data_IF_670406211105
#
_entry.id   IF_670406211105
#
_cell.length_a   1.000
_cell.length_b   1.000
_cell.length_c   1.000
_cell.angle_alpha   90.00
_cell.angle_beta   90.00
_cell.angle_gamma   90.00
#
_symmetry.space_group_name_H-M   'P 1'
#
loop_
_entity.id
_entity.type
_entity.pdbx_description
1 polymer ?
#
# COMPACT_ATOMS: atom_id res chain seq x y z
N UNK A 1 -12.28 -35.26 66.81
CA UNK A 1 -11.73 -35.36 65.81
C UNK A 1 -12.41 -34.20 64.18
N UNK A 2 -11.92 -33.35 64.15
CA UNK A 2 -12.51 -32.39 62.96
C UNK A 2 -11.70 -32.13 61.81
N UNK A 3 -11.90 -32.44 60.95
CA UNK A 3 -11.19 -32.68 59.28
C UNK A 3 -10.79 -31.15 59.21
N UNK A 4 -9.67 -30.71 58.63
CA UNK A 4 -9.39 -29.66 57.59
C UNK A 4 -9.24 -29.96 56.08
N UNK A 5 -10.21 -29.09 55.98
CA UNK A 5 -10.64 -29.36 54.08
C UNK A 5 -9.87 -27.72 53.82
N UNK A 6 -8.51 -28.62 53.50
CA UNK A 6 -7.93 -27.71 52.43
C UNK A 6 -8.25 -27.52 51.13
N UNK A 7 -9.69 -25.88 50.84
CA UNK A 7 -9.84 -25.48 49.78
C UNK A 7 -8.34 -25.13 48.57
N UNK A 8 -7.62 -25.86 47.93
CA UNK A 8 -7.00 -24.99 46.88
C UNK A 8 -7.61 -24.53 45.61
N UNK A 9 -6.96 -22.83 45.39
CA UNK A 9 -7.36 -22.25 44.54
C UNK A 9 -6.71 -22.30 43.68
N UNK A 10 -6.41 -22.94 42.22
CA UNK A 10 -6.06 -22.92 41.35
C UNK A 10 -6.01 -21.32 40.23
N UNK A 11 -5.04 -21.16 40.42
CA UNK A 11 -5.28 -19.83 39.03
C UNK A 11 -4.60 -19.88 38.16
N UNK A 12 -5.34 -20.20 37.28
CA UNK A 12 -4.98 -20.06 35.45
C UNK A 12 -4.71 -19.03 35.04
N UNK A 13 -2.96 -18.82 34.53
CA UNK A 13 -2.67 -17.67 34.33
C UNK A 13 -2.96 -17.51 32.38
N UNK A 14 -4.18 -16.71 32.22
CA UNK A 14 -4.33 -16.36 30.78
C UNK A 14 -3.51 -15.31 30.33
N UNK A 15 -2.13 -16.16 29.40
CA UNK A 15 -1.25 -15.08 28.62
C UNK A 15 -1.73 -14.38 27.39
N UNK A 16 -2.26 -13.17 27.62
CA UNK A 16 -3.03 -12.49 25.99
C UNK A 16 -1.54 -12.09 25.29
N UNK A 17 -2.09 -12.64 24.44
CA UNK A 17 -0.46 -12.60 23.24
C UNK A 17 -1.59 -11.04 22.49
N UNK A 18 -0.56 -10.13 22.55
CA UNK A 18 -0.51 -8.57 21.89
C UNK A 18 -0.35 -9.04 20.27
N UNK A 19 -0.63 -9.15 19.63
CA UNK A 19 -0.56 -8.80 18.06
C UNK A 19 0.55 -7.48 18.17
N UNK A 20 1.74 -7.90 17.28
CA UNK A 20 2.66 -7.47 17.48
C UNK A 20 2.42 -5.78 16.11
N UNK A 21 2.81 -5.21 16.54
CA UNK A 21 2.61 -4.35 14.77
C UNK A 21 3.21 -4.64 14.21
N UNK A 22 2.74 -5.24 12.99
CA UNK A 22 3.27 -5.97 11.64
C UNK A 22 3.84 -5.11 11.15
N UNK A 23 5.64 -5.76 11.22
CA UNK A 23 6.47 -5.23 10.33
C UNK A 23 6.36 -4.87 9.13
N UNK A 24 6.85 -3.76 8.37
CA UNK A 24 6.28 -3.88 6.94
C UNK A 24 7.23 -4.58 5.60
N UNK A 25 6.11 -5.43 5.03
CA UNK A 25 6.45 -6.09 3.87
C UNK A 25 6.44 -5.64 2.54
N UNK A 26 7.56 -5.72 2.44
CA UNK A 26 8.17 -5.70 0.84
C UNK A 26 7.81 -6.43 -0.72
N UNK A 27 7.01 -6.52 -1.08
CA UNK A 27 6.67 -6.82 -2.36
C UNK A 27 7.37 -6.17 -3.96
N UNK A 28 8.31 -7.14 -4.16
CA UNK A 28 9.25 -6.85 -5.45
C UNK A 28 8.46 -7.27 -6.55
N UNK A 29 8.28 -6.49 -7.63
CA UNK A 29 7.86 -6.80 -9.13
C UNK A 29 8.50 -6.67 -10.18
N UNK A 30 9.65 -6.37 -9.90
CA UNK A 30 11.14 -7.08 -10.94
C UNK A 30 11.87 -7.54 -10.08
N UNK A 31 13.05 -7.71 -10.64
CA UNK A 31 14.24 -8.67 -10.81
C UNK A 31 15.03 -9.87 -11.50
N UNK A 32 16.04 -10.38 -10.92
CA UNK A 32 16.91 -11.01 -11.92
C UNK A 32 16.38 -12.68 -11.80
N UNK A 33 15.30 -12.81 -11.66
CA UNK A 33 14.61 -14.32 -11.26
C UNK A 33 13.36 -14.31 -11.92
N UNK A 34 12.75 -12.82 -12.62
CA UNK A 34 10.98 -12.71 -12.89
C UNK A 34 11.61 -13.38 -14.16
N UNK A 35 10.18 -14.10 -14.81
CA UNK A 35 9.31 -14.75 -15.66
C UNK A 35 9.07 -13.44 -16.05
N UNK A 36 9.58 -12.93 -17.51
CA UNK A 36 8.85 -11.90 -18.33
C UNK A 36 7.64 -12.61 -19.08
N UNK A 37 6.82 -11.95 -18.75
CA UNK A 37 5.17 -12.38 -18.64
C UNK A 37 3.65 -11.13 -18.78
N UNK A 38 3.43 -11.34 -19.78
CA UNK A 38 2.52 -10.13 -20.14
C UNK A 38 1.26 -10.90 -20.11
N UNK A 39 0.04 -10.26 -18.75
CA UNK A 39 -0.99 -11.13 -18.19
C UNK A 39 -1.78 -9.60 -18.22
N UNK A 40 -3.18 -9.68 -18.01
CA UNK A 40 -4.46 -9.03 -17.36
C UNK A 40 -4.04 -8.81 -16.09
N UNK A 41 -3.70 -9.78 -14.89
CA UNK A 41 -2.81 -9.23 -13.41
C UNK A 41 -1.77 -9.87 -13.34
N UNK A 42 -1.44 -9.16 -11.87
CA UNK A 42 0.04 -9.72 -11.20
C UNK A 42 -0.52 -9.75 -10.01
N UNK A 43 -0.30 -11.49 -9.01
CA UNK A 43 -0.66 -11.52 -7.80
C UNK A 43 0.46 -12.01 -7.34
N UNK A 44 0.95 -11.57 -5.80
CA UNK A 44 1.47 -11.95 -5.08
C UNK A 44 1.48 -12.13 -3.96
N UNK A 45 1.76 -13.19 -2.76
CA UNK A 45 1.21 -13.05 -0.88
C UNK A 45 2.88 -13.22 -0.55
N UNK A 46 2.80 -12.44 0.08
CA UNK A 46 3.80 -12.28 1.13
C UNK A 46 3.27 -12.17 2.48
N UNK A 47 3.91 -12.73 3.95
CA UNK A 47 3.98 -12.29 5.14
C UNK A 47 2.29 -12.45 5.53
N UNK A 48 1.20 -13.32 4.94
CA UNK A 48 -0.35 -13.50 4.92
C UNK A 48 -1.10 -12.12 4.53
N UNK A 49 -0.18 -11.19 3.78
CA UNK A 49 -0.79 -9.98 2.92
C UNK A 49 -0.98 -10.24 1.11
N UNK A 50 -1.76 -10.45 0.98
CA UNK A 50 -1.58 -10.77 -0.84
C UNK A 50 -2.20 -9.25 -1.49
N UNK A 51 -0.99 -9.05 -2.79
CA UNK A 51 -1.27 -7.38 -3.45
C UNK A 51 -1.78 -8.32 -5.09
N UNK A 52 -2.56 -7.60 -5.41
CA UNK A 52 -2.52 -7.62 -6.90
C UNK A 52 -2.74 -6.35 -8.10
N UNK A 53 -1.90 -6.59 -8.91
CA UNK A 53 -2.23 -5.28 -9.96
C UNK A 53 -2.59 -5.51 -10.63
N UNK A 54 -3.49 -4.55 -11.64
CA UNK A 54 -4.49 -4.47 -12.74
C UNK A 54 -3.73 -3.03 -13.61
N UNK A 55 -4.13 -3.03 -14.42
CA UNK A 55 -3.61 -2.09 -15.58
C UNK A 55 -4.74 -1.97 -16.25
N UNK A 56 -5.20 -0.24 -16.25
CA UNK A 56 -5.99 0.59 -16.87
C UNK A 56 -5.40 1.64 -17.35
N UNK A 57 -6.55 2.35 -18.70
CA UNK A 57 -5.87 3.98 -19.47
C UNK A 57 -7.71 4.47 -19.32
N UNK A 58 -7.21 5.55 -19.04
CA UNK A 58 -8.18 6.73 -19.45
C UNK A 58 -9.29 6.40 -21.20
N UNK A 59 -10.52 6.76 -21.40
CA UNK A 59 -11.19 6.50 -22.55
C UNK A 59 -9.95 8.16 -23.46
N UNK A 60 -9.82 8.67 -22.37
CA UNK A 60 -9.15 10.14 -23.32
C UNK A 60 -8.10 11.03 -22.17
N UNK A 61 -7.19 11.07 -22.45
CA UNK A 61 -6.34 11.82 -21.55
C UNK A 61 -7.47 12.90 -20.67
N UNK A 62 -7.37 13.24 -19.53
CA UNK A 62 -7.86 14.37 -18.39
C UNK A 62 -6.47 15.26 -18.87
N UNK A 63 -7.11 16.51 -19.24
CA UNK A 63 -5.85 18.07 -19.35
C UNK A 63 -4.74 18.48 -18.23
N UNK A 64 -5.44 17.26 -16.71
CA UNK A 64 -5.26 17.71 -15.75
C UNK A 64 -5.28 16.36 -15.17
N UNK A 65 -4.93 15.48 -14.70
CA UNK A 65 -4.77 14.41 -13.30
C UNK A 65 -4.45 14.62 -11.95
N UNK A 66 -5.04 16.36 -12.11
CA UNK A 66 -4.07 16.82 -11.00
C UNK A 66 -5.19 16.76 -9.18
N UNK A 67 -6.32 16.66 -9.50
CA UNK A 67 -7.25 16.47 -8.34
C UNK A 67 -9.02 15.80 -8.50
N UNK A 68 -8.95 15.60 -9.75
CA UNK A 68 -10.46 15.48 -10.33
C UNK A 68 -10.55 14.49 -9.59
N UNK A 69 -10.17 13.22 -8.91
CA UNK A 69 -11.24 11.89 -8.50
C UNK A 69 -10.81 11.88 -6.91
N UNK A 70 -10.51 13.65 -6.00
CA UNK A 70 -10.29 13.31 -4.87
C UNK A 70 -12.04 13.31 -4.27
N UNK A 71 -12.26 12.41 -3.72
CA UNK A 71 -13.64 11.89 -2.82
C UNK A 71 -14.52 11.26 -4.06
N UNK A 72 -13.76 11.20 -5.10
CA UNK A 72 -14.77 10.26 -5.93
C UNK A 72 -14.94 8.72 -5.42
N UNK A 73 -16.43 7.78 -6.02
CA UNK A 73 -16.14 6.40 -5.79
C UNK A 73 -15.02 5.36 -6.43
N UNK A 74 -14.67 5.28 -6.45
CA UNK A 74 -13.67 4.41 -6.72
C UNK A 74 -14.20 3.54 -8.00
N UNK A 75 -15.29 2.58 -7.45
CA UNK A 75 -15.85 1.73 -8.68
C UNK A 75 -16.78 2.38 -9.64
N UNK A 76 -16.92 3.63 -9.00
CA UNK A 76 -17.72 4.45 -10.40
C UNK A 76 -16.41 4.72 -11.37
N UNK A 77 -15.56 5.64 -11.19
CA UNK A 77 -14.37 5.69 -11.65
C UNK A 77 -13.57 4.72 -12.50
N UNK A 78 -13.63 3.49 -12.03
CA UNK A 78 -13.36 1.83 -12.18
C UNK A 78 -13.79 1.95 -13.49
N UNK A 79 -14.84 1.83 -13.66
CA UNK A 79 -16.13 1.82 -14.68
C UNK A 79 -16.15 2.59 -16.08
N UNK A 80 -15.48 3.95 -15.57
CA UNK A 80 -14.94 4.73 -16.63
C UNK A 80 -13.54 4.21 -17.46
N UNK A 81 -12.61 3.58 -16.86
CA UNK A 81 -11.54 3.22 -17.44
C UNK A 81 -11.22 1.69 -18.14
N UNK A 82 -10.71 2.08 -19.02
CA UNK A 82 -10.42 0.75 -19.79
C UNK A 82 -9.10 0.01 -19.63
N UNK A 83 -9.57 -1.60 -18.90
CA UNK A 83 -8.94 -2.52 -18.86
C UNK A 83 -7.59 -2.65 -20.00
N UNK A 84 -6.49 -2.79 -18.93
CA UNK A 84 -5.25 -3.07 -20.03
C UNK A 84 -4.35 -4.06 -19.37
N UNK A 85 -3.14 -4.87 -20.34
CA UNK A 85 -2.56 -5.91 -20.00
C UNK A 85 -1.21 -4.88 -18.79
N UNK A 86 -0.83 -5.98 -17.80
CA UNK A 86 0.73 -5.61 -17.45
C UNK A 86 1.46 -6.50 -17.72
N UNK A 87 2.51 -5.75 -17.94
CA UNK A 87 3.55 -6.61 -18.39
C UNK A 87 4.91 -6.35 -17.07
N UNK A 88 5.36 -7.63 -17.17
CA UNK A 88 6.38 -7.99 -15.79
C UNK A 88 8.03 -7.69 -16.57
N UNK A 89 8.81 -6.96 -16.21
CA UNK A 89 10.44 -6.62 -16.43
C UNK A 89 10.59 -7.00 -15.03
N UNK A 90 12.40 -7.18 -15.38
CA UNK A 90 13.56 -7.09 -14.77
C UNK A 90 13.15 -5.77 -13.75
N UNK A 91 12.81 -4.64 -14.34
CA UNK A 91 12.85 -3.48 -14.01
C UNK A 91 11.41 -2.82 -12.87
N UNK A 92 10.81 -3.89 -13.11
CA UNK A 92 9.31 -4.08 -12.17
C UNK A 92 8.23 -3.66 -13.33
N UNK A 93 6.72 -3.63 -13.09
CA UNK A 93 5.45 -3.65 -13.76
C UNK A 93 5.32 -2.39 -14.24
N UNK A 94 4.57 -2.50 -15.44
CA UNK A 94 3.92 -1.43 -16.17
C UNK A 94 2.58 -1.47 -16.82
N UNK A 95 2.01 -0.83 -17.71
CA UNK A 95 0.63 -1.04 -18.24
C UNK A 95 1.08 -1.73 -19.84
N UNK A 96 0.67 -2.37 -20.47
CA UNK A 96 0.42 -2.03 -21.79
C UNK A 96 -1.20 -2.62 -22.54
N UNK A 97 -0.93 -1.95 -23.48
CA UNK A 97 -2.39 -2.34 -24.24
C UNK A 97 -1.74 -3.06 -25.90
N UNK A 98 -2.82 -3.90 -26.55
CA UNK A 98 -2.68 -5.19 -27.63
C UNK A 98 -1.99 -4.46 -28.99
N UNK A 99 -0.66 -4.35 -29.45
CA UNK A 99 -0.20 -3.82 -30.43
C UNK A 99 1.14 -2.97 -30.30
N UNK A 100 1.28 -2.36 -29.31
CA UNK A 100 2.65 -1.59 -28.21
C UNK A 100 3.53 -3.06 -28.27
N UNK A 101 5.17 -2.19 -28.53
CA UNK A 101 5.94 -3.50 -28.59
C UNK A 101 7.26 -2.99 -28.19
N UNK A 102 8.25 -3.90 -27.77
CA UNK A 102 9.89 -2.88 -27.47
C UNK A 102 9.58 -2.55 -25.77
N UNK A 103 10.50 -1.25 -26.11
CA UNK A 103 10.53 -0.57 -24.69
C UNK A 103 9.20 0.50 -24.20
N UNK A 104 8.24 0.70 -25.02
CA UNK A 104 6.96 1.26 -25.04
C UNK A 104 5.83 0.46 -24.13
N UNK A 105 5.34 -0.33 -24.69
CA UNK A 105 4.60 -1.36 -23.65
C UNK A 105 5.47 -1.82 -22.42
N UNK A 106 5.22 -1.36 -21.52
CA UNK A 106 5.57 -2.09 -19.43
C UNK A 106 5.94 -0.63 -18.78
N UNK A 107 5.43 0.46 -18.76
CA UNK A 107 5.64 1.55 -18.50
C UNK A 107 4.07 2.19 -18.28
N UNK A 108 4.17 3.26 -16.94
CA UNK A 108 3.30 3.67 -16.63
C UNK A 108 3.30 5.18 -16.94
N UNK A 109 2.70 5.37 -18.24
CA UNK A 109 3.18 6.21 -19.06
C UNK A 109 1.49 7.39 -19.08
N UNK A 110 1.82 8.50 -20.23
CA UNK A 110 1.23 9.22 -20.36
C UNK A 110 0.94 9.67 -22.13
N UNK A 111 1.95 8.81 -22.58
CA UNK A 111 1.89 8.72 -24.27
C UNK A 111 0.30 8.35 -24.75
N UNK A 112 -0.17 9.06 -25.46
CA UNK A 112 -1.78 8.66 -25.46
C UNK A 112 -2.57 8.87 -24.61
N UNK A 113 -3.26 7.74 -24.21
CA UNK A 113 -3.99 7.95 -22.92
C UNK A 113 -3.51 7.80 -21.72
N UNK A 114 -3.72 8.83 -20.80
CA UNK A 114 -3.04 8.05 -19.55
C UNK A 114 -3.31 6.98 -19.22
N UNK A 115 -2.39 6.52 -18.13
CA UNK A 115 -2.57 4.88 -17.95
C UNK A 115 -2.48 5.32 -16.26
N UNK A 116 -2.84 3.75 -15.71
CA UNK A 116 -3.06 3.76 -14.54
C UNK A 116 -3.09 2.27 -14.39
N UNK A 117 -1.96 2.42 -12.97
CA UNK A 117 -1.51 0.72 -12.39
C UNK A 117 -2.37 0.62 -11.08
N UNK A 118 -3.12 -0.18 -11.20
CA UNK A 118 -4.19 -0.30 -9.83
C UNK A 118 -3.38 -1.36 -8.93
N UNK A 119 -3.31 -1.14 -7.78
CA UNK A 119 -2.92 -2.03 -6.56
C UNK A 119 -3.58 -2.29 -5.72
N UNK A 120 -4.10 -3.34 -5.27
CA UNK A 120 -5.31 -4.02 -4.28
C UNK A 120 -4.37 -4.48 -3.50
N UNK A 121 -5.22 -4.70 -2.10
CA UNK A 121 -4.10 -5.07 -1.09
C UNK A 121 -5.69 -6.46 -0.23
N UNK A 122 -5.42 -7.19 0.25
CA UNK A 122 -6.27 -8.29 0.98
C UNK A 122 -6.81 -7.75 2.13
N UNK A 123 -6.46 -6.64 2.58
CA UNK A 123 -6.42 -6.09 4.07
C UNK A 123 -6.22 -4.26 4.08
N UNK A 124 -6.58 -3.50 4.80
CA UNK A 124 -6.07 -2.17 4.96
C UNK A 124 -5.35 -2.20 5.72
N UNK A 125 -4.26 -1.30 4.88
CA UNK A 125 -2.59 -1.31 5.00
C UNK A 125 -1.77 0.43 5.12
N UNK A 126 -0.55 0.43 5.33
CA UNK A 126 -0.16 1.69 4.71
C UNK A 126 0.69 1.41 3.92
N UNK A 127 0.72 2.20 3.16
CA UNK A 127 2.16 2.12 1.96
C UNK A 127 3.22 2.93 2.70
N UNK A 128 4.09 2.13 3.03
CA UNK A 128 5.10 2.87 3.32
C UNK A 128 6.77 3.14 2.60
N UNK A 129 6.87 2.24 1.51
CA UNK A 129 7.84 2.77 0.34
C UNK A 129 7.24 2.52 -1.29
N UNK A 130 7.42 2.79 -2.25
CA UNK A 130 7.54 2.45 -3.14
C UNK A 130 8.76 2.96 -4.23
N UNK A 131 9.23 1.98 -4.86
CA UNK A 131 10.45 2.03 -5.62
C UNK A 131 10.05 2.55 -7.28
N UNK A 132 10.58 3.30 -8.14
CA UNK A 132 10.21 3.39 -9.38
C UNK A 132 11.37 2.88 -10.30
N UNK A 133 11.63 3.07 -11.49
CA UNK A 133 12.58 2.74 -12.24
C UNK A 133 12.66 2.87 -13.46
N UNK A 134 12.99 3.27 -14.24
CA UNK A 134 12.99 4.05 -16.27
C UNK A 134 12.47 5.45 -15.66
N UNK A 135 12.97 6.26 -14.24
CA UNK A 135 12.38 7.03 -14.46
C UNK A 135 13.01 8.04 -14.79
N UNK A 136 12.98 9.28 -15.38
CA UNK A 136 13.16 10.31 -16.16
C UNK A 136 12.86 11.58 -15.15
N UNK A 137 13.95 12.81 -15.50
CA UNK A 137 13.77 13.95 -14.89
C UNK A 137 13.09 14.92 -14.72
N UNK A 138 11.97 14.46 -15.80
CA UNK A 138 11.07 15.02 -16.70
C UNK A 138 9.53 14.39 -16.15
N UNK A 139 9.77 13.17 -15.66
CA UNK A 139 8.63 12.33 -14.92
C UNK A 139 7.79 12.36 -14.01
N UNK A 140 6.60 12.14 -14.34
CA UNK A 140 5.90 12.68 -12.70
C UNK A 140 4.91 11.18 -12.59
N UNK A 141 4.99 11.47 -11.00
CA UNK A 141 4.20 10.56 -10.20
C UNK A 141 2.75 11.05 -9.79
N UNK A 142 1.49 10.24 -9.51
CA UNK A 142 0.34 10.39 -9.54
C UNK A 142 0.21 9.25 -8.24
N UNK A 143 -0.42 9.74 -7.34
CA UNK A 143 -0.83 8.33 -6.25
C UNK A 143 -1.78 8.78 -5.92
N UNK A 144 -2.79 7.50 -5.80
CA UNK A 144 -4.07 8.05 -4.96
C UNK A 144 -4.47 6.66 -3.98
N UNK A 145 -4.91 6.64 -2.74
CA UNK A 145 -5.04 5.53 -2.09
C UNK A 145 -6.95 5.59 -2.04
N UNK A 146 -7.29 4.45 -2.04
CA UNK A 146 -8.56 4.22 -2.01
C UNK A 146 -9.07 3.75 -0.27
N UNK A 147 -9.85 4.42 -0.23
CA UNK A 147 -9.75 4.28 1.70
C UNK A 147 -11.02 3.15 1.54
N UNK A 148 -11.08 2.86 2.78
CA UNK A 148 -11.92 1.42 3.31
C UNK A 148 -13.56 1.73 2.62
N UNK A 149 -13.91 2.69 2.71
CA UNK A 149 -15.42 2.67 2.34
C UNK A 149 -15.37 3.10 0.81
N UNK A 150 -13.89 3.04 -0.13
CA UNK A 150 -14.22 2.89 -1.29
C UNK A 150 -14.27 4.52 -2.68
N UNK A 151 -13.92 5.33 -1.08
CA UNK A 151 -13.47 6.79 -2.03
C UNK A 151 -11.80 7.07 -2.16
N UNK A 152 -11.71 7.46 -3.79
CA UNK A 152 -10.04 7.95 -3.80
C UNK A 152 -10.20 9.17 -2.81
N UNK A 153 -8.78 9.24 -2.81
CA UNK A 153 -8.03 10.17 -2.03
C UNK A 153 -6.63 10.50 -2.99
N UNK A 154 -6.11 11.53 -3.36
CA UNK A 154 -5.40 11.97 -3.63
C UNK A 154 -3.98 11.84 -2.73
N UNK A 155 -3.22 11.71 -2.81
CA UNK A 155 -2.08 11.22 -1.50
C UNK A 155 -0.68 12.35 -2.30
N UNK A 156 -1.23 13.17 -2.12
CA UNK A 156 -0.70 14.57 -2.58
C UNK A 156 1.23 14.03 -3.74
N UNK A 157 0.98 13.05 -4.83
CA UNK A 157 2.08 12.98 -5.86
C UNK A 157 1.43 13.59 -6.75
N UNK A 158 2.05 14.81 -7.11
CA UNK A 158 0.97 15.34 -8.83
C UNK A 158 2.28 15.83 -8.72
N UNK A 159 3.98 16.25 -8.98
CA UNK A 159 4.56 16.76 -9.42
C UNK A 159 5.66 15.78 -10.31
N UNK A 160 6.92 16.33 -10.63
CA UNK A 160 7.63 15.84 -11.38
C UNK A 160 8.58 14.99 -10.03
N UNK A 161 9.09 14.03 -10.96
CA UNK A 161 10.44 13.21 -9.63
C UNK A 161 11.50 13.99 -9.67
N UNK A 162 11.47 14.93 -8.53
CA UNK A 162 12.58 16.12 -8.49
C UNK A 162 13.37 15.23 -7.08
N UNK A 163 14.69 15.86 -7.28
CA UNK A 163 15.87 14.83 -6.46
C UNK A 163 15.43 15.19 -4.91
N UNK A 164 16.51 14.18 -4.34
CA UNK A 164 16.95 14.38 -2.85
C UNK A 164 16.32 15.53 -2.15
N UNK A 165 15.38 15.68 -1.00
CA UNK A 165 15.08 16.16 -0.02
C UNK A 165 14.05 17.57 -0.60
N UNK A 166 13.30 17.04 -2.11
CA UNK A 166 12.00 17.87 -1.71
C UNK A 166 10.90 17.37 -1.18
N UNK A 167 10.40 18.14 -0.62
CA UNK A 167 8.75 17.65 0.09
C UNK A 167 7.27 17.48 -1.11
N UNK A 168 7.15 15.95 -0.77
CA UNK A 168 6.81 15.39 -2.14
C UNK A 168 5.00 15.44 -1.66
N UNK A 169 4.50 16.96 -1.14
CA UNK A 169 3.14 16.90 -0.52
C UNK A 169 2.19 16.04 0.38
N UNK A 170 3.00 14.97 1.20
CA UNK A 170 2.36 14.64 1.86
C UNK A 170 3.48 14.37 3.43
N UNK A 171 2.71 15.18 4.52
CA UNK A 171 3.77 15.81 5.38
C UNK A 171 5.18 14.19 6.15
N UNK A 172 6.34 15.00 5.77
CA UNK A 172 7.52 13.80 6.44
C UNK A 172 7.87 12.95 4.82
N UNK A 173 7.11 13.31 3.98
CA UNK A 173 7.39 12.71 3.06
C UNK A 173 9.41 12.91 2.39
N UNK A 174 9.52 11.92 1.46
CA UNK A 174 11.03 12.19 0.81
C UNK A 174 11.36 11.19 -0.33
N UNK A 175 11.84 11.48 -1.52
CA UNK A 175 12.08 11.26 -2.45
C UNK A 175 13.68 10.67 -2.27
N UNK A 176 14.01 9.69 -3.25
CA UNK A 176 15.78 9.40 -3.35
C UNK A 176 16.11 8.80 -4.26
N UNK A 177 16.58 9.41 -5.46
CA UNK A 177 17.57 8.58 -6.37
C UNK A 177 18.28 7.29 -6.18
N UNK A 178 18.10 6.45 -6.17
CA UNK A 178 18.95 4.82 -5.75
C UNK A 178 20.25 4.80 -6.90
N UNK A 179 20.09 4.99 -7.80
CA UNK A 179 20.47 4.35 -8.99
C UNK A 179 20.43 5.03 -10.38
N UNK A 180 21.02 4.94 -11.74
CA UNK A 180 21.04 5.04 -12.81
C UNK A 180 21.81 6.46 -13.05
N UNK A 181 21.75 6.82 -14.61
CA UNK A 181 22.54 8.01 -15.05
C UNK A 181 21.66 8.53 -16.34
N UNK A 182 21.24 9.90 -16.52
CA UNK A 182 20.75 9.95 -17.76
C UNK A 182 18.82 9.75 -17.52
N UNK A 183 18.53 9.04 -18.39
CA UNK A 183 16.78 8.88 -18.74
C UNK A 183 16.62 7.43 -18.53
N UNK A 184 16.67 7.19 -17.25
CA UNK A 184 16.65 5.84 -17.05
C UNK A 184 17.19 5.30 -15.63
N UNK A 185 16.22 6.26 -14.72
CA UNK A 185 17.51 5.97 -13.43
C UNK A 185 16.02 5.66 -12.46
N UNK A 186 16.54 4.94 -11.06
CA UNK A 186 15.67 4.38 -10.35
C UNK A 186 15.21 5.05 -8.98
N UNK A 187 13.95 5.40 -8.76
CA UNK A 187 13.89 6.56 -7.85
C UNK A 187 12.85 5.89 -6.68
N UNK A 188 13.51 6.10 -5.38
CA UNK A 188 12.40 5.68 -4.54
C UNK A 188 11.64 7.16 -3.38
N UNK A 189 10.68 6.67 -2.99
CA UNK A 189 9.70 7.53 -2.09
C UNK A 189 9.66 6.74 -0.96
N UNK A 190 9.67 7.58 -0.10
CA UNK A 190 9.60 7.30 1.06
C UNK A 190 7.97 7.60 1.95
N UNK A 191 7.11 6.83 1.71
CA UNK A 191 5.85 7.01 2.46
C UNK A 191 5.64 6.88 4.10
N UNK A 192 4.28 7.38 4.33
CA UNK A 192 3.82 6.62 5.23
C UNK A 192 2.03 7.14 5.41
N UNK A 193 1.32 6.66 4.53
CA UNK A 193 0.12 6.57 4.71
C UNK A 193 -0.63 6.30 5.41
N UNK A 194 -1.97 6.66 5.81
CA UNK A 194 -3.04 6.12 6.30
C UNK A 194 -3.47 4.96 5.73
N UNK A 195 -4.73 4.22 6.19
CA UNK A 195 -5.08 3.16 6.29
C UNK A 195 -6.06 2.93 4.78
N UNK A 196 -5.57 1.97 3.85
CA UNK A 196 -6.27 2.10 2.53
C UNK A 196 -6.38 0.37 1.53
N UNK A 197 -7.39 0.26 0.93
CA UNK A 197 -7.54 -0.92 0.23
C UNK A 197 -6.95 -1.06 -0.63
N UNK A 198 -6.84 -0.07 -1.92
CA UNK A 198 -6.43 0.49 -2.92
C UNK A 198 -5.67 0.81 -3.04
N UNK A 199 -4.07 1.21 -4.09
CA UNK A 199 -3.29 2.16 -4.47
C UNK A 199 -3.59 2.53 -6.37
N UNK A 200 -3.66 3.46 -6.59
CA UNK A 200 -3.39 3.92 -8.34
C UNK A 200 -2.47 4.88 -8.23
N UNK A 201 -1.43 3.94 -9.52
CA UNK A 201 -0.46 4.91 -9.54
C UNK A 201 -0.33 5.29 -11.34
N UNK A 202 -0.53 6.62 -11.32
CA UNK A 202 -0.75 6.79 -12.73
C UNK A 202 0.41 8.33 -13.28
N UNK A 203 0.60 9.03 -14.38
CA UNK A 203 1.54 9.49 -15.21
C UNK A 203 0.37 10.88 -15.52
N UNK A 204 1.02 12.14 -15.44
CA UNK A 204 0.38 13.32 -15.88
C UNK A 204 1.08 14.43 -16.34
N UNK A 205 2.62 13.99 -17.14
CA UNK A 205 2.77 14.94 -17.76
C UNK A 205 3.75 14.16 -19.19
N UNK A 206 4.00 15.14 -20.09
CA UNK A 206 4.97 15.10 -21.49
C UNK A 206 4.48 13.60 -22.41
N UNK A 207 4.35 13.42 -23.54
CA UNK A 207 4.80 12.37 -24.69
C UNK A 207 5.15 11.30 -24.56
N UNK A 208 5.93 11.39 -24.01
CA UNK A 208 7.44 10.83 -23.90
C UNK A 208 7.68 9.87 -23.12
N UNK A 209 7.62 9.87 -21.71
CA UNK A 209 7.91 9.22 -20.65
C UNK A 209 7.29 8.75 -19.36
N UNK A 210 7.38 7.34 -19.15
CA UNK A 210 6.93 6.99 -17.70
C UNK A 210 7.46 6.19 -16.61
N UNK A 211 7.21 5.27 -15.86
CA UNK A 211 8.12 4.57 -15.20
C UNK A 211 7.61 3.29 -14.58
N UNK A 212 7.74 2.63 -14.60
CA UNK A 212 7.93 1.16 -13.63
C UNK A 212 7.87 0.81 -12.24
N UNK A 213 6.82 0.41 -11.86
CA UNK A 213 6.87 0.39 -10.49
C UNK A 213 8.25 -0.94 -9.72
N UNK A 214 8.95 -0.76 -9.37
CA UNK A 214 9.62 -1.40 -9.14
C UNK A 214 9.12 -2.49 -7.88
N UNK A 215 9.03 -1.70 -6.54
CA UNK A 215 8.61 -2.42 -5.75
C UNK A 215 7.44 -1.66 -4.73
N UNK A 216 7.07 -2.10 -3.70
CA UNK A 216 6.28 -1.52 -2.90
C UNK A 216 6.16 -2.06 -1.44
N UNK A 217 6.49 -1.21 -0.20
CA UNK A 217 6.21 -1.62 1.22
C UNK A 217 5.49 -1.52 1.25
N UNK A 218 4.49 -1.96 2.49
CA UNK A 218 3.02 -2.21 3.30
C UNK A 218 2.91 -2.90 4.74
N UNK A 219 2.52 -1.69 5.38
CA UNK A 219 2.19 -2.07 7.02
C UNK A 219 0.47 -2.48 6.90
N UNK A 220 0.30 -3.14 7.57
CA UNK A 220 -0.74 -4.02 7.96
C UNK A 220 -0.88 -2.32 8.91
N UNK A 221 -2.72 -2.17 8.74
CA UNK A 221 -2.90 -0.86 9.71
C UNK A 221 -4.14 -2.21 10.44
N UNK A 222 -4.06 -2.66 12.00
CA UNK A 222 -4.62 -3.28 12.75
C UNK A 222 -5.99 -2.97 12.40
N UNK A 223 -7.46 -3.09 12.31
CA UNK A 223 -8.71 -3.17 12.47
C UNK A 223 -9.35 -2.09 13.50
N UNK A 224 -10.24 -1.68 13.19
CA UNK A 224 -10.93 -0.63 15.08
C UNK A 224 -11.60 -2.29 15.73
N UNK A 225 -11.36 -3.10 15.19
CA UNK A 225 -12.03 -4.43 15.97
C UNK A 225 -11.08 -4.97 16.50
N UNK A 226 -9.96 -5.19 16.02
CA UNK A 226 -9.02 -5.29 16.97
C UNK A 226 -8.23 -4.62 18.47
N UNK A 227 -8.26 -3.23 17.76
CA UNK A 227 -7.75 -2.40 19.32
C UNK A 227 -9.30 -2.58 20.12
N UNK A 228 -10.86 -2.14 20.35
CA UNK A 228 -11.58 -2.76 21.11
C UNK A 228 -11.22 -4.08 21.74
N UNK A 229 -11.21 -5.21 21.04
CA UNK A 229 -10.61 -6.13 21.47
C UNK A 229 -9.52 -6.34 22.47
N UNK A 230 -8.43 -5.48 21.97
CA UNK A 230 -6.95 -5.15 22.95
C UNK A 230 -7.65 -4.17 24.14
N UNK A 231 -8.58 -3.16 24.26
CA UNK A 231 -8.47 -2.06 24.83
C UNK A 231 -9.86 -3.02 25.88
N UNK A 232 -10.26 -3.71 25.47
CA UNK A 232 -11.63 -4.64 26.07
C UNK A 232 -10.83 -5.56 26.78
N UNK A 233 -9.66 -6.31 26.28
CA UNK A 233 -8.73 -7.69 26.99
C UNK A 233 -8.46 -6.80 28.35
N UNK A 234 -7.33 -5.85 27.91
CA UNK A 234 -7.20 -4.90 28.85
C UNK A 234 -8.05 -4.21 30.44
N UNK A 235 -9.03 -3.81 29.96
CA UNK A 235 -10.46 -3.39 30.82
C UNK A 235 -10.75 -4.58 31.71
N UNK A 236 -10.99 -5.88 31.10
CA UNK A 236 -11.55 -7.12 31.67
C UNK A 236 -9.77 -7.27 32.68
N UNK A 237 -8.75 -7.52 32.36
CA UNK A 237 -7.40 -7.84 33.05
C UNK A 237 -7.69 -6.86 34.20
N UNK A 238 -7.89 -5.07 33.77
CA UNK A 238 -7.35 -4.73 35.12
C UNK A 238 -8.75 -4.21 36.20
N UNK A 239 -9.88 -4.89 35.74
CA UNK A 239 -11.51 -5.16 36.44
C UNK A 239 -11.08 -6.35 37.47
N UNK A 240 -10.52 -7.48 36.87
CA UNK A 240 -10.43 -8.65 37.51
C UNK A 240 -8.99 -8.38 38.97
N UNK A 241 -8.18 -7.53 38.27
CA UNK A 241 -7.18 -7.58 39.41
C UNK A 241 -7.46 -6.65 40.55
N UNK A 242 -8.80 -5.47 40.13
CA UNK A 242 -9.22 -4.36 41.30
C UNK A 242 -10.18 -5.47 41.96
N UNK A 243 -10.97 -6.54 41.37
CA UNK A 243 -12.14 -7.64 42.27
C UNK A 243 -10.86 -7.97 43.35
N UNK A 244 -9.96 -8.78 42.67
CA UNK A 244 -9.09 -9.46 43.69
C UNK A 244 -8.17 -8.81 44.54
N UNK A 245 -8.06 -6.97 44.47
CA UNK A 245 -7.72 -6.52 45.56
C UNK A 245 -8.67 -6.22 46.56
N UNK A 246 -10.09 -5.98 46.18
CA UNK A 246 -11.21 -6.04 46.82
C UNK A 246 -11.30 -7.02 48.08
N UNK A 247 -11.49 -8.36 47.26
CA UNK A 247 -11.63 -9.70 48.04
C UNK A 247 -10.50 -9.87 49.20
N UNK A 248 -9.05 -9.67 48.84
CA UNK A 248 -7.69 -9.63 49.81
C UNK A 248 -8.00 -8.32 51.10
N UNK A 249 -8.53 -7.45 50.69
CA UNK A 249 -8.65 -6.02 51.82
C UNK A 249 -9.68 -6.60 52.98
N UNK A 250 -10.88 -7.26 52.17
CA UNK A 250 -11.75 -7.84 53.13
C UNK A 250 -11.96 -8.63 53.70
N UNK A 251 -10.23 -9.68 54.03
CA UNK A 251 -10.07 -10.50 54.82
C UNK A 251 -9.06 -10.47 55.41
N UNK A 252 -8.64 -9.45 55.37
CA UNK A 252 -7.44 -8.75 56.52
C UNK A 252 -8.04 -7.92 57.57
#
# INVERSE_FOLDING_TARGET
>A
MFRFATIAAAAAAALALAAPASAAVTFNFGGSNTTLATGVALSQTQSGITVAATGYSFASSPASFQSLMDGQDAATVLAALTPKQIRREATGIGVCWPGEAGNQCNQVDADGTNEILRIVVSEGVSLVTATFDRVDSNDTLKLYGVTMDGKLEHLGYGGIFDGPGTSMGIGGVSGAWLSGTGDDQVYSVSLNTGRYKEFWFGNNNDSADGYRLGSISVAAVPEPGTWALMIGGFGLAGAALRRRRAVAAATA
#
